data_IF_709613095085
#
_entry.id   IF_709613095085
#
_cell.length_a   1.000
_cell.length_b   1.000
_cell.length_c   1.000
_cell.angle_alpha   90.00
_cell.angle_beta   90.00
_cell.angle_gamma   90.00
#
_symmetry.space_group_name_H-M   'P 1'
#
loop_
_entity.id
_entity.type
_entity.pdbx_description
1 polymer ?
#
# COMPACT_ATOMS: atom_id res chain seq x y z
N UNK A 1 33.84 -4.11 31.96
CA UNK A 1 32.94 -3.31 30.74
C UNK A 1 33.15 -3.94 29.21
N UNK A 2 31.68 -3.90 28.46
CA UNK A 2 31.41 -5.01 27.63
C UNK A 2 31.49 -3.94 26.17
N UNK A 3 31.76 -4.02 25.18
CA UNK A 3 31.80 -3.63 24.51
C UNK A 3 31.14 -2.54 23.37
N UNK A 4 29.33 -4.05 23.51
CA UNK A 4 28.70 -3.75 23.11
C UNK A 4 27.32 -3.22 23.30
N UNK A 5 27.24 -2.11 24.05
CA UNK A 5 25.81 -1.39 24.57
C UNK A 5 25.80 -0.29 23.98
N UNK A 6 26.51 0.56 23.22
CA UNK A 6 26.60 1.43 22.02
C UNK A 6 25.77 1.19 20.70
N UNK A 7 24.53 0.67 20.60
CA UNK A 7 23.67 0.53 19.32
C UNK A 7 22.49 0.93 19.81
N UNK A 8 22.20 2.49 20.51
CA UNK A 8 21.01 2.58 20.85
C UNK A 8 19.73 2.83 19.81
N UNK A 9 18.24 2.09 20.15
CA UNK A 9 17.19 2.70 19.16
C UNK A 9 17.07 4.05 18.26
N UNK A 10 17.69 3.72 16.97
CA UNK A 10 16.82 4.18 16.12
C UNK A 10 15.67 4.36 15.67
N UNK A 11 14.24 4.92 16.48
CA UNK A 11 13.05 4.48 15.80
C UNK A 11 12.88 5.97 15.38
N UNK A 12 12.56 5.85 14.05
CA UNK A 12 12.20 6.97 13.65
C UNK A 12 10.84 7.82 14.70
N UNK A 13 11.36 9.09 14.59
CA UNK A 13 10.19 9.91 16.04
C UNK A 13 8.86 9.89 14.24
N UNK A 14 8.12 10.08 15.27
CA UNK A 14 5.95 9.70 14.60
C UNK A 14 6.53 11.29 13.72
N UNK A 15 6.80 12.10 14.38
CA UNK A 15 6.92 13.60 13.16
C UNK A 15 7.66 13.43 11.62
N UNK A 16 8.14 12.17 11.17
CA UNK A 16 8.90 10.77 9.97
C UNK A 16 8.15 10.49 9.32
N UNK A 17 7.52 9.90 10.46
CA UNK A 17 6.34 9.02 9.45
C UNK A 17 5.17 9.77 9.13
N UNK A 18 5.01 10.92 9.72
CA UNK A 18 3.85 11.89 9.41
C UNK A 18 3.92 12.25 7.98
N UNK A 19 5.15 12.96 8.48
CA UNK A 19 6.52 13.38 6.81
C UNK A 19 5.80 12.42 5.91
N UNK A 20 6.38 11.30 5.94
CA UNK A 20 6.46 10.49 4.75
C UNK A 20 5.23 10.07 4.52
N UNK A 21 4.38 10.26 5.31
CA UNK A 21 2.19 9.95 4.57
C UNK A 21 2.22 11.14 3.81
N UNK A 22 2.39 12.01 4.67
CA UNK A 22 2.22 13.78 3.46
C UNK A 22 2.96 13.93 2.20
N UNK A 23 4.18 12.95 2.32
CA UNK A 23 4.30 13.05 1.06
C UNK A 23 4.23 12.02 -0.08
N UNK A 24 3.65 10.67 0.87
CA UNK A 24 2.80 9.80 -0.26
C UNK A 24 2.21 9.70 -0.75
N UNK A 25 1.09 11.18 -0.05
CA UNK A 25 -0.38 11.45 -0.58
C UNK A 25 -0.41 12.61 -1.19
N UNK A 26 0.67 13.19 -1.14
CA UNK A 26 1.02 14.09 -2.63
C UNK A 26 2.04 13.83 -3.90
N UNK A 27 2.39 12.85 -3.70
CA UNK A 27 2.76 12.06 -4.83
C UNK A 27 1.70 11.48 -5.53
N UNK A 28 1.27 10.22 -4.68
CA UNK A 28 -0.40 10.23 -5.29
C UNK A 28 -1.22 11.51 -5.94
N UNK A 29 -1.54 12.81 -5.51
CA UNK A 29 -2.27 13.69 -5.83
C UNK A 29 -1.58 14.26 -6.93
N UNK A 30 -0.19 14.39 -7.14
CA UNK A 30 0.61 14.68 -8.58
C UNK A 30 0.13 13.88 -10.13
N UNK A 31 -0.21 12.45 -9.58
CA UNK A 31 -0.58 11.77 -10.38
C UNK A 31 -1.62 12.16 -11.06
N UNK A 32 -2.69 12.28 -9.90
CA UNK A 32 -4.18 12.54 -10.20
C UNK A 32 -3.93 14.20 -10.22
N UNK A 33 -4.03 14.81 -11.30
CA UNK A 33 -4.30 16.28 -11.38
C UNK A 33 -5.22 16.88 -11.46
N UNK A 34 -6.43 16.41 -11.82
CA UNK A 34 -8.24 16.87 -11.86
C UNK A 34 -8.84 15.89 -10.74
N UNK A 35 -8.84 15.56 -9.60
CA UNK A 35 -9.84 15.17 -8.48
C UNK A 35 -10.36 16.13 -7.40
N UNK A 36 -11.54 15.82 -6.56
CA UNK A 36 -12.01 16.77 -6.07
C UNK A 36 -11.02 16.18 -4.57
N UNK A 37 -10.89 16.89 -3.97
CA UNK A 37 -9.61 17.16 -2.84
C UNK A 37 -10.13 16.13 -1.70
N UNK A 38 -11.58 16.45 -1.32
CA UNK A 38 -12.48 15.90 -0.02
C UNK A 38 -13.35 14.52 -0.87
N UNK A 39 -13.62 14.19 -1.63
CA UNK A 39 -14.62 13.14 -2.03
C UNK A 39 -14.11 12.39 -3.35
N UNK A 40 -12.23 12.88 -3.27
CA UNK A 40 -12.16 12.10 -4.66
C UNK A 40 -12.48 11.81 -5.97
N UNK A 41 -13.84 12.24 -6.22
CA UNK A 41 -14.57 12.46 -7.31
C UNK A 41 -13.58 13.03 -8.37
N UNK A 42 -13.38 12.15 -9.56
CA UNK A 42 -12.61 12.67 -10.76
C UNK A 42 -13.41 13.41 -11.92
N UNK A 43 -13.46 14.26 -13.10
CA UNK A 43 -13.80 15.06 -13.38
C UNK A 43 -14.77 13.70 -14.73
N UNK A 44 -14.68 12.68 -14.67
CA UNK A 44 -14.82 11.40 -15.05
C UNK A 44 -16.22 11.11 -14.33
N UNK A 45 -16.22 11.11 -13.17
CA UNK A 45 -17.54 10.43 -12.23
C UNK A 45 -18.45 11.32 -11.69
N UNK A 46 -18.04 13.42 -12.26
CA UNK A 46 -19.37 14.24 -12.05
C UNK A 46 -20.29 13.79 -12.87
N UNK A 47 -21.65 14.23 -12.36
CA UNK A 47 -22.80 14.49 -13.19
C UNK A 47 -22.78 15.09 -14.71
N UNK A 48 -23.22 14.75 -15.63
CA UNK A 48 -23.58 15.52 -16.83
C UNK A 48 -23.43 17.04 -16.74
N UNK A 49 -22.63 18.09 -17.46
CA UNK A 49 -22.28 19.49 -17.27
C UNK A 49 -21.85 20.14 -15.59
N UNK A 50 -21.51 18.83 -14.70
CA UNK A 50 -20.64 19.39 -13.64
C UNK A 50 -19.16 19.51 -13.94
N UNK A 51 -18.22 20.36 -13.30
CA UNK A 51 -16.69 20.69 -13.53
C UNK A 51 -15.96 20.46 -12.58
N UNK A 52 -15.17 20.34 -11.93
CA UNK A 52 -14.43 20.34 -10.80
C UNK A 52 -14.00 21.95 -10.64
N UNK A 53 -14.16 22.38 -9.58
CA UNK A 53 -13.82 23.95 -9.06
C UNK A 53 -12.48 24.48 -8.47
N UNK A 54 -12.07 24.65 -9.08
CA UNK A 54 -10.35 25.10 -8.49
C UNK A 54 -10.57 26.14 -7.33
N UNK A 55 -9.65 26.01 -6.13
CA UNK A 55 -9.85 27.12 -5.35
C UNK A 55 -8.67 28.14 -5.99
N UNK A 56 -9.62 29.26 -6.02
CA UNK A 56 -8.90 30.67 -6.42
C UNK A 56 -7.76 31.23 -5.93
N UNK A 57 -7.20 30.79 -4.74
CA UNK A 57 -6.03 31.27 -3.95
C UNK A 57 -5.44 30.51 -4.52
N UNK A 58 -5.52 29.10 -4.65
CA UNK A 58 -4.39 27.88 -4.44
C UNK A 58 -3.66 28.10 -6.20
N UNK A 59 -4.84 28.54 -7.24
CA UNK A 59 -4.54 28.29 -8.67
C UNK A 59 -3.48 29.55 -8.98
N UNK A 60 -3.40 30.68 -8.15
CA UNK A 60 -2.68 31.77 -8.27
C UNK A 60 -1.03 31.05 -7.98
N UNK A 61 -0.92 30.38 -6.97
CA UNK A 61 0.40 30.05 -6.63
C UNK A 61 0.59 28.52 -7.06
N UNK A 62 0.02 27.95 -8.77
CA UNK A 62 0.37 27.03 -8.79
C UNK A 62 -0.33 26.06 -8.70
N UNK A 63 -1.32 25.76 -7.46
CA UNK A 63 -1.41 24.68 -6.32
C UNK A 63 -2.53 24.09 -7.31
N UNK A 64 -3.27 23.64 -8.20
CA UNK A 64 -4.01 23.19 -8.41
C UNK A 64 -4.78 22.39 -7.48
N UNK A 65 -5.73 22.80 -6.50
CA UNK A 65 -6.40 22.12 -5.59
C UNK A 65 -8.09 22.08 -6.25
N UNK A 66 -8.63 21.18 -6.58
CA UNK A 66 -9.75 20.91 -6.98
C UNK A 66 -11.28 20.26 -6.29
N UNK A 67 -12.61 21.14 -6.21
CA UNK A 67 -13.34 20.62 -5.50
C UNK A 67 -14.61 19.80 -6.33
N UNK A 68 -15.17 19.35 -6.20
CA UNK A 68 -16.57 18.84 -7.03
C UNK A 68 -18.03 19.79 -6.63
N UNK A 69 -17.46 20.41 -5.46
CA UNK A 69 -18.66 21.11 -4.78
C UNK A 69 -18.31 21.80 -3.72
N UNK A 70 -18.80 23.06 -3.28
CA UNK A 70 -18.86 23.71 -2.33
C UNK A 70 -19.10 23.48 -0.88
N UNK A 71 -19.58 22.29 -0.52
CA UNK A 71 -19.69 21.64 0.20
C UNK A 71 -18.09 20.69 1.00
N UNK A 72 -18.16 20.30 -0.26
CA UNK A 72 -16.62 19.56 -0.10
C UNK A 72 -15.81 20.97 0.50
N UNK A 73 -15.43 21.90 -0.65
CA UNK A 73 -14.37 22.86 -0.33
C UNK A 73 -14.66 23.56 1.15
N UNK A 74 -15.70 23.57 1.87
CA UNK A 74 -15.71 23.83 3.43
C UNK A 74 -15.70 22.89 4.30
N UNK A 75 -15.80 21.58 3.72
CA UNK A 75 -15.25 20.44 4.76
C UNK A 75 -13.90 20.11 4.76
N UNK A 76 -13.09 20.39 3.12
CA UNK A 76 -11.82 20.19 3.54
C UNK A 76 -10.92 21.49 4.03
N UNK A 77 -11.53 22.81 3.98
CA UNK A 77 -11.48 23.90 4.86
C UNK A 77 -10.89 23.83 6.06
N UNK A 78 -12.02 23.27 6.78
CA UNK A 78 -11.85 22.80 8.53
C UNK A 78 -11.00 21.17 8.94
N UNK A 79 -11.39 20.02 8.09
CA UNK A 79 -11.18 18.88 8.61
C UNK A 79 -10.35 18.25 7.54
N UNK A 80 -10.02 18.73 6.26
CA UNK A 80 -9.24 18.37 5.30
C UNK A 80 -7.67 17.43 5.48
N UNK A 81 -7.23 16.18 4.94
CA UNK A 81 -6.81 15.66 5.37
C UNK A 81 -5.53 15.43 3.94
N UNK A 82 -4.39 15.18 4.45
CA UNK A 82 -4.01 15.00 6.08
C UNK A 82 -3.73 16.69 7.01
N UNK A 83 -4.14 17.37 6.30
CA UNK A 83 -4.08 18.58 6.24
C UNK A 83 -4.96 19.69 6.31
N UNK A 84 -5.62 20.65 6.85
CA UNK A 84 -6.71 21.24 6.45
C UNK A 84 -6.72 22.66 5.22
N UNK A 85 -7.42 22.61 4.63
CA UNK A 85 -6.65 23.52 3.28
C UNK A 85 -6.47 25.06 3.70
N UNK A 86 -7.13 25.56 5.13
CA UNK A 86 -7.05 26.85 5.74
C UNK A 86 -5.57 27.31 6.01
N UNK A 87 -5.07 25.79 6.17
CA UNK A 87 -3.61 26.14 6.89
C UNK A 87 -2.34 26.33 5.36
N UNK A 88 -2.84 25.90 4.44
CA UNK A 88 -1.57 25.43 3.07
C UNK A 88 -2.62 26.57 1.72
N UNK A 89 -4.02 27.17 2.09
CA UNK A 89 -4.53 28.31 1.12
C UNK A 89 -3.65 29.41 0.59
N UNK A 90 -3.43 29.35 -0.45
CA UNK A 90 -2.38 30.79 -0.50
C UNK A 90 -1.15 30.78 0.18
N UNK A 91 -0.48 29.80 0.38
CA UNK A 91 0.72 29.50 0.44
C UNK A 91 1.54 28.85 -0.75
N UNK A 92 2.96 29.42 -0.56
CA UNK A 92 3.91 28.68 -1.74
C UNK A 92 4.25 27.87 -1.21
N UNK A 93 4.84 26.77 -1.70
CA UNK A 93 5.47 25.71 -1.01
C UNK A 93 6.13 25.37 -0.61
N UNK A 94 7.49 26.19 -0.56
CA UNK A 94 8.49 26.66 -0.31
C UNK A 94 7.93 27.51 1.50
N UNK A 95 7.00 27.89 1.82
CA UNK A 95 6.60 28.52 2.96
C UNK A 95 5.67 28.16 3.81
N UNK A 96 5.70 26.96 3.69
CA UNK A 96 4.46 25.85 4.54
C UNK A 96 6.06 25.39 5.55
N UNK A 97 5.93 25.54 6.27
CA UNK A 97 6.83 25.15 7.92
C UNK A 97 6.15 23.49 8.05
N UNK A 98 7.41 22.72 7.95
CA UNK A 98 7.42 21.38 8.12
C UNK A 98 6.90 21.27 10.00
N UNK A 99 7.25 22.08 10.52
CA UNK A 99 6.02 22.34 12.00
C UNK A 99 4.87 21.78 12.06
N UNK A 100 4.02 22.47 11.02
CA UNK A 100 2.49 21.94 11.15
C UNK A 100 1.98 20.69 10.88
N UNK A 101 3.37 19.61 11.37
CA UNK A 101 2.85 18.15 11.69
C UNK A 101 2.91 17.59 13.09
N UNK A 102 2.90 18.70 13.97
CA UNK A 102 3.46 17.98 15.05
C UNK A 102 2.47 18.60 15.91
N UNK A 103 1.08 17.94 16.29
CA UNK A 103 0.31 18.15 17.13
C UNK A 103 -0.71 16.69 17.17
N UNK A 104 0.00 15.45 17.30
CA UNK A 104 -0.54 14.30 17.65
C UNK A 104 0.05 13.90 19.04
N UNK A 105 -0.86 13.07 19.60
CA UNK A 105 -0.26 12.79 20.89
C UNK A 105 0.88 11.74 21.28
N UNK A 106 1.74 11.68 21.51
CA UNK A 106 3.01 11.00 21.83
C UNK A 106 2.70 9.59 22.07
N UNK A 107 2.53 8.69 20.97
CA UNK A 107 2.15 7.45 21.43
C UNK A 107 3.80 6.46 21.62
N UNK A 108 4.26 5.89 22.88
CA UNK A 108 5.60 5.05 23.34
C UNK A 108 4.57 3.88 23.32
N UNK A 109 5.48 2.75 21.98
CA UNK A 109 5.11 1.20 22.62
C UNK A 109 3.66 1.41 21.25
N UNK A 110 4.00 0.99 20.37
CA UNK A 110 2.89 0.72 19.13
C UNK A 110 1.57 -0.46 19.54
N UNK A 111 0.85 -0.20 19.90
CA UNK A 111 -0.64 -1.32 20.49
C UNK A 111 -0.74 -2.01 19.36
N UNK A 112 0.12 -1.96 17.53
CA UNK A 112 -0.95 -2.89 16.72
C UNK A 112 0.29 -4.17 16.40
N UNK A 113 0.61 -5.03 17.32
CA UNK A 113 1.05 -5.92 16.91
C UNK A 113 2.33 -6.09 15.96
N UNK A 114 2.57 -5.00 14.95
CA UNK A 114 3.25 -4.96 14.14
C UNK A 114 4.87 -5.07 14.11
N UNK A 115 5.48 -5.56 13.81
CA UNK A 115 6.90 -5.90 13.90
C UNK A 115 8.35 -4.78 13.74
N UNK A 116 8.91 -4.60 14.55
CA UNK A 116 10.07 -3.74 14.04
C UNK A 116 10.48 -4.53 12.94
N UNK A 117 11.02 -3.19 11.98
CA UNK A 117 12.41 -3.76 10.73
C UNK A 117 13.50 -4.34 11.06
N UNK A 118 13.95 -5.75 10.42
CA UNK A 118 14.79 -6.24 10.41
C UNK A 118 15.94 -4.50 10.34
N UNK A 119 17.39 -5.37 10.96
CA UNK A 119 18.67 -4.45 11.16
C UNK A 119 18.72 -4.47 9.61
N UNK A 120 19.24 -3.21 8.80
CA UNK A 120 19.30 -2.72 7.50
C UNK A 120 18.22 -2.88 6.73
N UNK A 121 17.08 -3.31 6.99
CA UNK A 121 15.85 -2.56 6.75
C UNK A 121 15.55 -1.66 6.56
N UNK A 122 15.50 -0.71 5.32
CA UNK A 122 14.54 0.87 5.46
C UNK A 122 12.75 0.37 4.94
N UNK A 123 11.81 0.58 5.57
CA UNK A 123 10.33 0.40 4.87
C UNK A 123 10.42 1.58 3.95
N UNK A 124 9.39 1.35 2.91
CA UNK A 124 9.63 2.83 2.03
C UNK A 124 8.14 3.37 2.59
N UNK A 125 8.37 4.83 1.80
CA UNK A 125 6.83 5.48 2.30
C UNK A 125 5.33 5.49 2.32
N UNK A 126 5.34 4.07 1.51
CA UNK A 126 4.14 3.17 1.01
C UNK A 126 3.71 2.68 2.04
N UNK A 127 4.97 1.51 2.29
CA UNK A 127 4.34 0.53 4.11
C UNK A 127 4.58 1.52 5.17
N UNK A 128 5.19 2.47 5.18
CA UNK A 128 4.66 3.27 6.31
C UNK A 128 4.03 3.91 6.29
N UNK A 129 2.85 4.67 5.11
CA UNK A 129 1.25 4.46 5.46
C UNK A 129 0.70 3.41 5.34
N UNK A 130 0.49 2.40 5.08
CA UNK A 130 -0.04 1.08 5.71
C UNK A 130 0.09 0.85 6.93
N UNK A 131 1.33 0.93 7.47
CA UNK A 131 1.48 0.69 9.07
C UNK A 131 0.66 1.88 9.50
N UNK A 132 0.29 2.98 9.69
CA UNK A 132 0.00 4.10 10.36
C UNK A 132 -1.74 3.98 9.92
N UNK A 133 -2.11 3.29 8.76
CA UNK A 133 -3.45 3.23 8.63
C UNK A 133 -3.75 1.63 9.37
N UNK A 134 -3.13 0.53 9.71
CA UNK A 134 -3.33 -0.42 10.58
C UNK A 134 -3.23 -0.24 12.05
N UNK A 135 -2.52 1.41 12.19
CA UNK A 135 -2.42 1.89 13.33
C UNK A 135 -3.84 2.30 14.19
N UNK A 136 -4.31 2.52 12.94
CA UNK A 136 -5.52 3.62 13.48
C UNK A 136 -6.94 2.84 13.68
N UNK A 137 -7.06 1.55 13.13
CA UNK A 137 -8.04 0.22 13.18
C UNK A 137 -7.63 -0.91 13.15
N UNK A 138 -7.41 -1.39 14.67
CA UNK A 138 -7.30 -2.79 15.17
C UNK A 138 -7.97 -3.89 15.05
N UNK A 139 -9.42 -3.73 14.21
CA UNK A 139 -10.03 -4.68 13.15
C UNK A 139 -9.30 -4.92 11.61
N UNK A 140 -8.60 -4.44 11.37
CA UNK A 140 -8.44 -4.51 9.95
C UNK A 140 -6.44 -5.28 9.67
N UNK A 141 -6.04 -6.05 8.55
CA UNK A 141 -5.35 -6.61 8.86
C UNK A 141 -4.22 -5.76 7.44
N UNK A 142 -5.41 -5.59 6.40
CA UNK A 142 -4.17 -4.73 5.62
C UNK A 142 -5.28 -3.41 5.22
N UNK A 143 -4.91 -3.04 4.14
CA UNK A 143 -5.60 -1.91 3.36
C UNK A 143 -5.81 -1.36 2.17
N UNK A 144 -6.50 -1.76 1.04
CA UNK A 144 -5.68 -1.93 -0.37
C UNK A 144 -6.07 -0.14 -0.80
N UNK A 145 -5.38 -0.03 -1.28
CA UNK A 145 -5.50 1.54 -1.56
C UNK A 145 -5.74 1.71 -2.91
N UNK A 146 -6.72 2.16 -3.50
CA UNK A 146 -6.97 2.82 -5.29
C UNK A 146 -6.02 3.64 -5.46
N UNK A 147 -5.33 3.74 -6.94
CA UNK A 147 -4.35 4.47 -6.79
C UNK A 147 -5.09 6.01 -7.08
N UNK A 148 -6.22 6.35 -7.40
CA UNK A 148 -7.08 7.32 -7.44
C UNK A 148 -7.78 7.88 -6.37
N UNK A 149 -7.48 7.34 -5.52
CA UNK A 149 -8.31 7.60 -3.81
C UNK A 149 -9.65 7.47 -3.86
N UNK A 150 -10.63 7.05 -5.22
CA UNK A 150 -12.07 7.43 -5.55
C UNK A 150 -12.46 5.76 -5.01
N UNK A 151 -11.72 5.34 -3.89
CA UNK A 151 -12.22 4.11 -3.93
C UNK A 151 -12.46 4.11 -2.65
N UNK A 152 -13.61 3.64 -1.30
CA UNK A 152 -13.49 2.93 -0.13
C UNK A 152 -12.29 2.10 -0.30
N UNK A 153 -11.91 2.57 1.23
CA UNK A 153 -10.46 1.91 1.97
C UNK A 153 -11.40 0.43 2.15
N UNK A 154 -11.01 -0.69 1.22
CA UNK A 154 -11.39 -1.54 1.50
C UNK A 154 -10.30 -2.52 2.56
N UNK A 155 -11.14 -3.09 3.46
CA UNK A 155 -10.34 -3.40 5.13
C UNK A 155 -10.50 -4.40 4.36
N UNK A 156 -9.35 -5.55 4.52
CA UNK A 156 -8.82 -7.12 4.86
C UNK A 156 -8.69 -7.39 6.33
N UNK A 157 -10.00 -7.99 6.20
CA UNK A 157 -10.35 -8.88 7.76
C UNK A 157 -10.11 -10.52 8.28
N UNK A 158 -9.19 -10.27 9.54
CA UNK A 158 -8.35 -11.20 10.37
C UNK A 158 -7.63 -12.12 9.73
N UNK A 159 -6.61 -12.05 9.87
CA UNK A 159 -5.22 -13.23 9.50
C UNK A 159 -4.78 -13.72 8.52
N UNK A 160 -5.36 -12.45 7.30
CA UNK A 160 -4.38 -12.87 6.30
C UNK A 160 -3.50 -12.88 5.62
N UNK A 161 -2.63 -11.70 6.33
CA UNK A 161 -1.37 -11.19 6.06
C UNK A 161 -0.52 -11.50 7.13
N UNK A 162 0.44 -12.68 7.12
CA UNK A 162 1.65 -12.38 7.88
C UNK A 162 2.20 -11.57 8.46
N UNK A 163 1.88 -11.12 9.94
CA UNK A 163 2.81 -9.42 10.19
C UNK A 163 4.32 -9.69 10.12
N UNK A 164 4.84 -10.84 9.67
CA UNK A 164 6.45 -11.25 9.87
C UNK A 164 6.54 -10.33 8.00
N UNK A 165 5.48 -10.74 7.20
CA UNK A 165 6.16 -9.50 6.20
C UNK A 165 6.76 -8.18 6.15
N UNK A 166 5.68 -7.50 7.52
CA UNK A 166 6.27 -6.04 7.78
C UNK A 166 7.85 -6.29 8.07
N UNK A 167 8.45 -7.15 8.33
CA UNK A 167 10.00 -6.71 9.00
C UNK A 167 10.77 -6.40 8.16
N UNK A 168 10.87 -6.72 6.64
CA UNK A 168 11.67 -7.09 6.05
C UNK A 168 10.97 -6.99 4.09
N UNK A 169 11.97 -7.22 3.39
CA UNK A 169 11.45 -7.18 1.81
C UNK A 169 11.99 -8.40 0.84
N UNK A 170 11.48 -9.89 2.44
CA UNK A 170 11.24 -10.97 1.38
C UNK A 170 10.27 -11.42 0.41
N UNK A 171 11.10 -11.27 -1.14
CA UNK A 171 10.17 -12.02 -1.76
C UNK A 171 9.03 -12.65 -1.75
N UNK A 172 9.40 -13.99 -1.04
CA UNK A 172 8.26 -15.06 -1.06
C UNK A 172 7.49 -14.58 -0.30
N UNK A 173 7.73 -14.16 1.19
CA UNK A 173 6.53 -13.45 1.90
C UNK A 173 5.80 -12.39 1.28
N UNK A 174 6.26 -11.61 0.47
CA UNK A 174 5.31 -10.55 -0.19
C UNK A 174 4.67 -11.56 -1.59
N UNK A 175 5.07 -12.79 -2.44
CA UNK A 175 4.60 -12.99 -3.33
C UNK A 175 3.23 -14.31 -2.54
N UNK A 176 3.20 -14.75 -1.39
CA UNK A 176 2.18 -15.38 -0.44
C UNK A 176 1.59 -14.43 -0.08
N UNK A 177 1.83 -13.00 0.39
CA UNK A 177 1.09 -12.20 0.71
C UNK A 177 -0.56 -11.91 -0.37
N UNK A 178 0.58 -11.54 -2.13
CA UNK A 178 -0.16 -11.17 -2.89
C UNK A 178 -0.81 -12.29 -3.27
N UNK A 179 -0.56 -13.52 -3.77
CA UNK A 179 -1.98 -14.96 -3.27
C UNK A 179 -2.60 -14.76 -2.17
N UNK A 180 -2.48 -14.62 -1.82
CA UNK A 180 -3.72 -14.34 0.24
C UNK A 180 -4.85 -13.04 -0.75
N UNK A 181 -4.23 -11.93 -1.02
CA UNK A 181 -4.83 -11.10 -1.32
C UNK A 181 -5.65 -11.05 -2.57
N UNK A 182 -5.46 -12.03 -3.60
CA UNK A 182 -5.95 -12.29 -4.50
C UNK A 182 -7.00 -13.67 -4.75
N UNK A 183 -6.63 -14.30 -3.75
CA UNK A 183 -7.33 -15.14 -3.25
C UNK A 183 -8.34 -14.85 -2.24
N UNK A 184 -8.65 -13.40 -1.90
CA UNK A 184 -10.05 -12.97 -0.81
C UNK A 184 -10.96 -12.24 -2.07
N UNK A 185 -11.98 -13.78 -2.00
CA UNK A 185 -13.31 -13.08 -2.54
C UNK A 185 -13.98 -12.41 -1.93
N UNK A 186 -14.05 -11.36 -1.21
CA UNK A 186 -14.60 -10.36 -0.44
C UNK A 186 -16.03 -10.50 -0.99
N UNK A 187 -16.70 -11.27 -1.31
CA UNK A 187 -18.22 -11.26 -1.32
C UNK A 187 -18.70 -10.53 -2.28
N UNK A 188 -17.95 -9.28 -2.71
CA UNK A 188 -18.94 -8.52 -4.25
C UNK A 188 -17.98 -7.67 -4.84
N UNK A 189 -16.65 -7.55 -4.32
CA UNK A 189 -15.51 -6.89 -5.17
C UNK A 189 -14.31 -7.68 -5.94
N UNK A 190 -14.34 -7.54 -6.52
CA UNK A 190 -12.95 -8.45 -7.51
C UNK A 190 -11.85 -7.33 -7.76
N UNK A 191 -10.99 -7.45 -7.19
CA UNK A 191 -9.96 -6.61 -7.69
C UNK A 191 -9.04 -6.39 -8.84
N UNK A 192 -9.20 -5.59 -9.19
CA UNK A 192 -8.08 -5.45 -10.52
C UNK A 192 -6.67 -6.63 -10.10
N UNK A 193 -5.76 -7.85 -10.16
CA UNK A 193 -4.77 -7.81 -9.72
C UNK A 193 -3.83 -6.91 -9.60
N UNK A 194 -3.55 -6.11 -10.82
CA UNK A 194 -2.57 -5.13 -11.58
C UNK A 194 -2.29 -4.23 -10.03
N UNK A 195 -3.74 -3.90 -9.55
CA UNK A 195 -3.88 -3.10 -8.33
C UNK A 195 -2.76 -3.58 -7.25
N UNK A 196 -3.24 -4.80 -7.05
CA UNK A 196 -2.28 -5.25 -5.42
C UNK A 196 -1.48 -5.53 -5.68
N UNK A 197 -1.06 -6.20 -6.74
CA UNK A 197 0.62 -6.21 -7.49
C UNK A 197 1.13 -4.43 -7.08
N UNK A 198 0.84 -3.74 -7.79
CA UNK A 198 1.28 -2.19 -7.99
C UNK A 198 1.67 -1.93 -6.44
N UNK A 199 0.10 -2.18 -5.68
CA UNK A 199 0.83 -1.28 -3.98
C UNK A 199 1.89 -2.14 -3.55
N UNK A 200 2.03 -3.44 -3.80
CA UNK A 200 2.75 -4.70 -2.75
C UNK A 200 4.63 -4.30 -3.44
N UNK A 201 4.35 -4.23 -4.22
CA UNK A 201 5.47 -3.76 -4.97
C UNK A 201 6.12 -2.29 -4.78
N UNK A 202 5.53 -1.36 -4.64
CA UNK A 202 5.51 0.25 -4.15
C UNK A 202 5.75 0.17 -2.35
N UNK A 203 5.19 -1.04 -1.92
CA UNK A 203 5.42 -1.04 -0.27
C UNK A 203 6.69 -1.86 -0.33
N UNK A 204 6.91 -2.96 -0.72
CA UNK A 204 7.88 -3.61 -0.06
C UNK A 204 9.39 -3.42 -0.95
N UNK A 205 9.13 -2.42 -2.05
CA UNK A 205 10.51 -2.10 -3.32
C UNK A 205 10.59 -3.72 -3.87
N UNK A 206 9.72 -4.28 -3.76
CA UNK A 206 10.12 -5.90 -4.26
C UNK A 206 9.53 -5.71 -5.82
N UNK A 207 9.82 -6.85 -7.12
CA UNK A 207 9.40 -7.02 -7.66
C UNK A 207 8.66 -8.70 -7.30
N UNK A 208 7.13 -8.42 -8.04
CA UNK A 208 6.05 -9.59 -7.70
C UNK A 208 7.09 -10.71 -8.72
N UNK A 209 8.06 -11.87 -8.87
CA UNK A 209 7.77 -12.38 -10.12
C UNK A 209 6.13 -13.22 -9.63
N UNK A 210 5.92 -13.47 -10.60
CA UNK A 210 4.19 -14.11 -11.02
C UNK A 210 4.94 -15.23 -10.28
N UNK A 211 3.77 -16.26 -9.59
CA UNK A 211 3.95 -17.81 -9.42
C UNK A 211 3.80 -18.46 -10.16
N UNK A 212 4.73 -19.34 -10.72
CA UNK A 212 4.98 -20.01 -11.76
C UNK A 212 3.92 -20.66 -11.27
N UNK A 213 2.80 -20.79 -12.38
CA UNK A 213 1.79 -21.37 -12.36
C UNK A 213 2.14 -22.85 -12.07
N UNK A 214 1.38 -23.63 -11.04
CA UNK A 214 1.84 -24.62 -10.84
C UNK A 214 1.82 -25.70 -12.13
N UNK A 215 2.74 -25.93 -12.74
CA UNK A 215 3.08 -26.56 -13.95
C UNK A 215 2.09 -27.54 -14.36
N UNK A 216 0.68 -27.05 -15.36
CA UNK A 216 -0.24 -27.66 -14.93
C UNK A 216 0.16 -29.16 -15.64
N UNK A 217 0.08 -30.17 -14.40
CA UNK A 217 0.55 -31.18 -14.53
C UNK A 217 0.14 -31.86 -16.22
N UNK A 218 0.95 -32.15 -16.90
CA UNK A 218 0.17 -32.20 -18.97
C UNK A 218 -0.66 -33.55 -18.47
N UNK A 219 -1.84 -33.36 -19.60
CA UNK A 219 -3.19 -34.27 -19.61
C UNK A 219 -2.27 -35.85 -19.55
N UNK A 220 -0.90 -36.03 -20.20
CA UNK A 220 -0.02 -37.21 -19.94
C UNK A 220 0.48 -37.29 -18.26
N UNK A 221 0.76 -36.70 -17.88
CA UNK A 221 1.31 -36.69 -16.36
C UNK A 221 -0.31 -36.66 -15.30
N UNK A 222 -1.33 -36.81 -15.65
CA UNK A 222 -2.92 -36.14 -14.86
C UNK A 222 -3.18 -37.75 -15.09
N UNK A 223 -3.18 -38.31 -16.56
CA UNK A 223 -3.19 -39.49 -16.72
C UNK A 223 -2.28 -40.53 -16.19
N UNK A 224 -1.10 -40.54 -15.51
CA UNK A 224 0.14 -41.32 -15.42
C UNK A 224 -0.44 -41.50 -13.99
N UNK A 225 -1.10 -40.65 -13.18
CA UNK A 225 -1.48 -40.06 -11.78
C UNK A 225 -2.86 -41.16 -11.85
N UNK A 226 -3.55 -40.89 -12.66
CA UNK A 226 -4.82 -41.82 -12.62
C UNK A 226 -4.87 -42.97 -12.60
N UNK A 227 -4.27 -42.97 -13.54
CA UNK A 227 -3.52 -44.90 -13.49
C UNK A 227 -3.07 -45.59 -12.61
N UNK A 228 -2.31 -44.90 -11.27
CA UNK A 228 -1.80 -45.75 -10.18
C UNK A 228 -0.37 -46.37 -10.35
N UNK A 229 0.16 -45.47 -11.26
CA UNK A 229 1.41 -45.96 -11.39
C UNK A 229 2.48 -45.12 -10.44
N UNK A 230 2.89 -45.20 -9.77
CA UNK A 230 4.27 -44.61 -9.19
C UNK A 230 5.47 -45.81 -9.40
N UNK A 231 6.14 -44.72 -10.31
CA UNK A 231 7.76 -44.88 -10.24
C UNK A 231 8.17 -44.20 -11.19
N UNK A 232 8.88 -43.27 -11.53
CA UNK A 232 9.35 -42.58 -12.79
C UNK A 232 11.14 -43.06 -12.73
N UNK A 233 11.69 -43.71 -11.56
CA UNK A 233 13.12 -43.63 -11.25
C UNK A 233 13.72 -44.77 -12.30
N UNK A 234 12.94 -46.11 -12.74
CA UNK A 234 13.13 -47.03 -12.75
C UNK A 234 13.67 -47.30 -14.84
N UNK A 235 13.87 -46.11 -15.54
CA UNK A 235 14.17 -45.72 -17.16
C UNK A 235 15.35 -45.53 -17.22
N UNK A 236 16.25 -45.20 -16.38
CA UNK A 236 17.61 -45.32 -17.18
C UNK A 236 18.73 -46.31 -16.63
N UNK A 237 18.12 -47.43 -16.68
CA UNK A 237 19.45 -48.34 -16.76
C UNK A 237 19.30 -49.58 -17.38
N UNK A 238 17.84 -49.47 -18.52
CA UNK A 238 17.81 -50.80 -19.47
C UNK A 238 18.52 -50.27 -21.06
N UNK A 239 19.31 -49.35 -21.11
CA UNK A 239 19.40 -48.89 -22.52
C UNK A 239 20.82 -48.71 -22.90
N UNK A 240 21.65 -49.67 -22.46
CA UNK A 240 22.81 -49.76 -22.47
C UNK A 240 23.83 -51.25 -22.40
N UNK A 241 23.34 -51.95 -23.03
CA UNK A 241 23.89 -53.08 -23.23
C UNK A 241 23.36 -54.16 -24.35
N UNK A 242 24.01 -54.32 -25.63
CA UNK A 242 24.11 -55.15 -26.22
C UNK A 242 24.96 -54.69 -27.78
N UNK A 243 26.29 -54.98 -27.78
CA UNK A 243 26.94 -55.60 -29.36
C UNK A 243 26.78 -54.40 -30.20
#
# INVERSE_FOLDING_TARGET
MNPFDVYENLQPSQNFLDQMVANYHTAVRQRDTHACRTCNKSANTLDPGQKLQACSKCRVNRWNVYYCSRGCQVEDWKNGLPIPHKLICGKLIADIPSSISSSIPKVEESPSGIPKADAGYTRTSALLHQISLLQKDKDVDYYIMFPNGTGPEIRVGSRMVPFDTFRNDDPDAVSNMFAALRGCDLGCISFPHDLIRNQLEDEYNATLTEPIPPAMATREEMTFVMRGLTDPLNRRIAGNTTA
#
